data_IF_950924074325
#
_entry.id   IF_950924074325
#
_cell.length_a   1.000
_cell.length_b   1.000
_cell.length_c   1.000
_cell.angle_alpha   90.00
_cell.angle_beta   90.00
_cell.angle_gamma   90.00
#
_symmetry.space_group_name_H-M   'P 1'
#
loop_
_entity.id
_entity.type
_entity.pdbx_description
1 polymer ?
#
# COMPACT_ATOMS: atom_id res chain seq x y z
N UNK A 1 -15.96 -14.45 -18.86
CA UNK A 1 -15.21 -14.67 -17.56
C UNK A 1 -14.15 -14.20 -17.53
N UNK A 2 -13.48 -15.44 -18.48
CA UNK A 2 -11.81 -15.01 -17.98
C UNK A 2 -10.94 -14.01 -18.63
N UNK A 3 -11.88 -13.07 -19.87
CA UNK A 3 -11.24 -12.29 -20.34
C UNK A 3 -11.89 -10.46 -19.34
N UNK A 4 -12.91 -10.84 -18.41
CA UNK A 4 -12.45 -9.64 -17.47
C UNK A 4 -11.66 -9.70 -16.43
N UNK A 5 -11.71 -10.78 -16.34
CA UNK A 5 -10.22 -11.62 -15.24
C UNK A 5 -9.03 -10.55 -15.91
N UNK A 6 -8.63 -10.83 -16.78
CA UNK A 6 -7.32 -10.56 -17.63
C UNK A 6 -7.44 -8.82 -17.59
N UNK A 7 -8.81 -8.34 -17.96
CA UNK A 7 -8.57 -6.92 -18.35
C UNK A 7 -8.80 -6.57 -16.70
N UNK A 8 -9.60 -6.42 -15.46
CA UNK A 8 -9.23 -6.39 -14.71
C UNK A 8 -7.73 -6.46 -13.90
N UNK A 9 -6.73 -7.37 -14.30
CA UNK A 9 -5.58 -7.76 -13.80
C UNK A 9 -4.38 -6.64 -14.42
N UNK A 10 -4.32 -6.28 -15.41
CA UNK A 10 -3.69 -5.28 -16.93
C UNK A 10 -3.64 -4.15 -16.20
N UNK A 11 -5.35 -3.73 -15.86
CA UNK A 11 -5.30 -2.33 -15.28
C UNK A 11 -5.04 -2.23 -14.17
N UNK A 12 -5.28 -3.42 -13.31
CA UNK A 12 -4.25 -3.35 -12.11
C UNK A 12 -2.83 -3.09 -11.77
N UNK A 13 -1.88 -4.06 -12.66
CA UNK A 13 -1.19 -3.48 -13.04
C UNK A 13 -0.52 -2.18 -13.17
N UNK A 14 -0.80 -2.05 -14.49
CA UNK A 14 -0.61 -0.64 -14.75
C UNK A 14 -1.07 0.52 -13.69
N UNK A 15 -1.54 0.83 -12.88
CA UNK A 15 -2.16 1.41 -11.39
C UNK A 15 -1.14 1.54 -10.67
N UNK A 16 -0.92 0.12 -10.26
CA UNK A 16 0.96 -0.12 -9.73
C UNK A 16 1.72 0.85 -9.51
N UNK A 17 2.01 0.73 -11.63
CA UNK A 17 3.00 1.08 -11.95
C UNK A 17 3.19 2.99 -11.83
N UNK A 18 1.89 3.23 -11.88
CA UNK A 18 1.91 4.40 -11.34
C UNK A 18 2.19 5.44 -10.03
N UNK A 19 1.39 4.42 -9.17
CA UNK A 19 1.77 4.67 -7.38
C UNK A 19 3.47 4.40 -7.19
N UNK A 20 4.09 3.81 -8.04
CA UNK A 20 5.62 3.39 -7.89
C UNK A 20 6.52 5.33 -7.85
N UNK A 21 5.93 6.23 -8.80
CA UNK A 21 6.68 7.32 -9.07
C UNK A 21 6.73 8.22 -8.38
N UNK A 22 6.19 8.36 -7.03
CA UNK A 22 6.32 9.26 -5.89
C UNK A 22 6.26 9.05 -4.72
N UNK A 23 6.10 7.63 -4.52
CA UNK A 23 6.11 7.52 -2.59
C UNK A 23 7.43 7.05 -2.04
N UNK A 24 7.64 7.38 -1.09
CA UNK A 24 8.85 6.84 -0.51
C UNK A 24 8.97 5.24 -0.11
N UNK A 25 10.26 4.41 0.10
CA UNK A 25 10.02 3.25 0.41
C UNK A 25 9.60 2.86 1.48
N UNK A 26 9.25 3.33 2.54
CA UNK A 26 8.49 2.95 4.04
C UNK A 26 7.45 3.38 3.74
N UNK A 27 6.68 4.35 2.29
CA UNK A 27 5.51 4.72 2.28
C UNK A 27 4.52 3.88 1.42
N UNK A 28 5.28 3.06 0.49
CA UNK A 28 5.42 1.84 -0.62
C UNK A 28 4.89 0.48 0.11
N UNK A 29 5.99 0.51 1.02
CA UNK A 29 5.84 -1.00 2.07
C UNK A 29 4.65 -1.18 3.16
N UNK A 30 4.71 0.30 3.57
CA UNK A 30 3.27 0.63 4.35
C UNK A 30 2.42 -0.04 3.62
N UNK A 31 1.93 0.71 2.24
CA UNK A 31 0.68 0.75 1.76
C UNK A 31 0.25 -0.81 0.70
N UNK A 32 1.84 -1.44 0.68
CA UNK A 32 1.34 -3.01 0.14
C UNK A 32 0.84 -3.86 1.61
N UNK A 33 2.06 -3.69 2.38
CA UNK A 33 1.54 -4.74 4.05
C UNK A 33 0.12 -4.00 4.73
N UNK A 34 -0.08 -3.10 4.86
CA UNK A 34 -1.42 -2.44 5.10
C UNK A 34 -2.79 -2.99 4.33
N UNK A 35 -2.78 -2.64 2.45
CA UNK A 35 -3.58 -3.54 1.24
C UNK A 35 -3.17 -4.81 1.96
N UNK A 36 -2.78 -5.63 2.14
CA UNK A 36 -2.83 -7.39 2.12
C UNK A 36 -3.31 -7.44 3.08
N UNK A 37 -2.95 -6.94 4.31
CA UNK A 37 -3.44 -7.23 5.71
C UNK A 37 -4.82 -6.66 6.22
N UNK A 38 -5.25 -5.55 5.09
CA UNK A 38 -6.64 -4.92 5.00
C UNK A 38 -6.99 -5.84 4.44
N UNK A 39 -6.80 -6.94 3.01
CA UNK A 39 -7.48 -7.50 2.47
C UNK A 39 -7.96 -8.44 2.98
N UNK A 40 -6.82 -9.18 3.92
CA UNK A 40 -6.40 -10.99 4.29
C UNK A 40 -8.09 -10.21 5.67
N UNK A 41 -7.52 -9.37 6.37
CA UNK A 41 -8.98 -9.17 7.38
C UNK A 41 -10.14 -9.36 7.00
N UNK A 42 -9.95 -8.09 6.02
CA UNK A 42 -11.46 -7.56 5.57
C UNK A 42 -12.14 -8.87 4.90
N UNK A 43 -11.40 -9.63 4.29
CA UNK A 43 -11.86 -10.74 2.85
C UNK A 43 -12.47 -12.16 3.83
N UNK A 44 -12.01 -12.66 5.04
CA UNK A 44 -12.09 -13.07 6.35
C UNK A 44 -13.57 -12.98 7.12
N UNK A 45 -13.76 -11.24 7.30
CA UNK A 45 -14.29 -10.92 7.93
C UNK A 45 -16.01 -10.38 7.05
N UNK A 46 -15.85 -9.97 5.71
CA UNK A 46 -16.77 -10.24 5.03
C UNK A 46 -17.22 -11.59 4.48
N UNK A 47 -16.68 -12.78 4.15
CA UNK A 47 -16.77 -14.02 3.60
C UNK A 47 -17.81 -14.55 5.11
N UNK A 48 -17.55 -14.56 6.17
CA UNK A 48 -19.22 -14.69 7.32
C UNK A 48 -20.61 -14.21 6.81
N UNK A 49 -20.03 -13.07 6.27
CA UNK A 49 -21.65 -12.54 5.57
C UNK A 49 -21.66 -12.68 3.99
N UNK A 50 -21.22 -13.43 3.28
CA UNK A 50 -21.33 -14.37 2.31
C UNK A 50 -20.53 -12.95 1.23
N UNK A 51 -19.81 -11.78 1.49
CA UNK A 51 -19.41 -10.87 1.18
C UNK A 51 -18.02 -10.46 1.18
N UNK A 52 -17.26 -11.60 0.59
CA UNK A 52 -15.85 -11.57 1.27
C UNK A 52 -14.79 -10.93 0.62
N UNK A 53 -15.38 -10.96 -1.23
CA UNK A 53 -14.53 -9.76 -2.17
C UNK A 53 -14.59 -8.47 -1.62
N UNK A 54 -15.60 -8.10 -0.99
CA UNK A 54 -16.18 -6.78 -1.11
C UNK A 54 -15.49 -6.57 0.49
N UNK A 55 -15.61 -7.37 1.49
CA UNK A 55 -14.82 -6.96 2.58
C UNK A 55 -13.19 -6.97 2.47
N UNK A 56 -12.59 -7.71 1.45
CA UNK A 56 -11.17 -7.59 1.29
C UNK A 56 -11.03 -6.28 -0.16
N UNK A 57 -11.78 -5.95 -0.57
CA UNK A 57 -11.73 -4.85 -1.30
C UNK A 57 -11.71 -3.28 -0.17
N UNK A 58 -12.82 -3.14 0.60
CA UNK A 58 -12.52 -2.47 1.42
C UNK A 58 -11.69 -2.45 2.50
N UNK A 59 -11.41 -3.63 3.04
CA UNK A 59 -10.32 -3.93 3.94
C UNK A 59 -8.77 -3.27 3.15
N UNK A 60 -8.90 -3.58 2.03
CA UNK A 60 -7.38 -3.38 1.35
C UNK A 60 -7.60 -2.03 0.72
N UNK A 61 -8.44 -1.12 0.41
CA UNK A 61 -8.50 0.45 0.72
C UNK A 61 -8.17 1.06 1.59
N UNK A 62 -8.54 0.57 2.79
CA UNK A 62 -8.51 1.09 3.96
C UNK A 62 -7.17 1.06 4.46
N UNK A 63 -6.35 -0.04 4.46
CA UNK A 63 -5.52 -0.70 4.98
C UNK A 63 -4.51 0.06 3.78
N UNK A 64 -4.32 0.04 2.74
CA UNK A 64 -3.47 0.82 1.63
C UNK A 64 -3.68 2.24 2.49
N UNK A 65 -4.88 3.22 2.07
CA UNK A 65 -4.57 4.57 2.77
C UNK A 65 -4.15 4.89 3.83
N UNK A 66 -3.99 3.71 5.27
CA UNK A 66 -3.70 3.69 6.62
C UNK A 66 -2.15 3.40 6.21
N UNK A 67 -1.76 2.08 5.77
CA UNK A 67 -0.46 2.12 5.27
C UNK A 67 0.54 3.36 5.10
N UNK A 68 -0.30 4.25 4.11
CA UNK A 68 0.83 4.75 3.09
C UNK A 68 0.97 6.36 4.25
N UNK A 69 0.16 6.34 4.36
CA UNK A 69 0.16 7.39 5.65
C UNK A 69 1.22 7.46 7.16
N UNK A 70 0.89 6.08 7.19
CA UNK A 70 1.80 5.63 8.42
C UNK A 70 3.60 5.58 7.73
N UNK A 71 3.78 5.34 6.89
CA UNK A 71 4.80 4.98 6.08
C UNK A 71 5.76 6.37 5.26
N UNK A 72 4.55 7.30 4.99
CA UNK A 72 5.05 8.19 4.34
C UNK A 72 5.53 9.26 5.44
N UNK A 73 4.99 9.31 6.64
CA UNK A 73 5.66 9.89 8.01
C UNK A 73 7.31 9.61 8.49
N UNK A 74 7.03 8.32 8.23
CA UNK A 74 8.20 7.37 8.51
C UNK A 74 9.25 7.87 7.35
N UNK A 75 9.13 7.89 6.09
CA UNK A 75 10.16 8.33 5.01
C UNK A 75 10.50 9.70 5.40
N UNK A 76 9.57 10.60 5.97
CA UNK A 76 10.01 12.34 6.27
C UNK A 76 10.75 12.30 7.31
N UNK A 77 10.75 11.23 7.96
CA UNK A 77 11.65 11.29 9.84
C UNK A 77 12.94 10.57 9.15
N UNK A 78 13.26 9.40 8.39
CA UNK A 78 14.23 8.87 7.80
C UNK A 78 14.76 9.50 6.85
N UNK A 79 14.18 10.43 6.15
CA UNK A 79 15.23 11.53 5.11
C UNK A 79 15.87 12.52 5.73
N UNK A 80 15.15 13.14 7.10
CA UNK A 80 15.57 13.80 8.26
C UNK A 80 16.64 13.46 8.92
N UNK A 81 16.85 12.42 9.51
CA UNK A 81 18.00 11.42 9.84
C UNK A 81 19.35 11.53 8.79
N UNK A 82 18.92 10.70 7.60
CA UNK A 82 20.34 10.49 6.42
C UNK A 82 20.66 11.92 6.39
N UNK A 83 20.00 12.81 5.71
CA UNK A 83 20.79 14.67 5.70
C UNK A 83 21.22 14.77 6.90
N UNK A 84 20.95 14.77 8.00
CA UNK A 84 21.94 15.06 9.56
C UNK A 84 22.99 14.21 9.10
N UNK A 85 23.29 12.86 8.95
CA UNK A 85 24.13 12.05 9.21
C UNK A 85 25.22 12.73 7.99
N UNK A 86 24.50 12.73 6.80
CA UNK A 86 25.40 13.15 5.74
C UNK A 86 26.15 15.06 5.58
N UNK A 87 25.97 15.63 6.62
CA UNK A 87 25.76 16.72 6.90
C UNK A 87 27.06 16.97 7.85
N UNK A 88 27.19 15.71 8.89
CA UNK A 88 28.35 15.41 9.84
C UNK A 88 29.47 14.63 9.30
N UNK A 89 29.64 14.32 8.08
CA UNK A 89 30.83 13.41 6.99
C UNK A 89 31.57 14.37 6.45
N UNK A 90 31.19 15.86 6.44
CA UNK A 90 31.35 16.57 5.37
C UNK A 90 32.12 17.88 5.96
N UNK A 91 32.33 17.98 7.94
CA UNK A 91 32.94 18.95 8.38
C UNK A 91 33.79 17.80 9.31
#
# INVERSE_FOLDING_TARGET
MKKQITLLAVSLTAAFSFASCSSGPNARTGTVIGALGGAAAGGIIGHQSGRGLEGAAIGAGAGAIGGNVIGGAQDQRNERYYRRSARRSYY
#
